data_IF_406608033983
#
_entry.id   IF_406608033983
#
_cell.length_a   1.000
_cell.length_b   1.000
_cell.length_c   1.000
_cell.angle_alpha   90.00
_cell.angle_beta   90.00
_cell.angle_gamma   90.00
#
_symmetry.space_group_name_H-M   'P 1'
#
loop_
_entity.id
_entity.type
_entity.pdbx_description
1 polymer ?
#
# COMPACT_ATOMS: atom_id res chain seq x y z
N UNK A 1 19.78 11.54 -8.32
CA UNK A 1 18.79 10.01 -8.57
C UNK A 1 18.75 9.76 -6.72
N UNK A 2 20.02 9.87 -5.74
CA UNK A 2 19.57 9.34 -4.67
C UNK A 2 18.57 10.71 -3.52
N UNK A 3 19.52 11.46 -3.92
CA UNK A 3 18.95 13.02 -2.81
C UNK A 3 17.47 12.92 -3.47
N UNK A 4 16.97 12.75 -5.04
CA UNK A 4 15.45 13.01 -5.11
C UNK A 4 15.21 11.90 -4.91
N UNK A 5 15.46 10.98 -4.46
CA UNK A 5 14.57 9.57 -4.11
C UNK A 5 14.41 9.46 -2.52
N UNK A 6 15.35 10.44 -1.53
CA UNK A 6 15.50 11.00 -0.38
C UNK A 6 14.44 11.94 -0.08
N UNK A 7 14.00 12.78 -1.11
CA UNK A 7 13.26 14.04 -0.82
C UNK A 7 11.85 13.88 -1.33
N UNK A 8 11.69 12.87 -1.87
CA UNK A 8 10.17 12.07 -1.86
C UNK A 8 9.27 11.35 -0.78
N UNK A 9 10.79 10.40 -0.27
CA UNK A 9 10.21 9.34 0.90
C UNK A 9 9.92 10.74 1.84
N UNK A 10 10.97 11.87 2.12
CA UNK A 10 10.71 12.74 3.26
C UNK A 10 9.79 13.54 3.30
N UNK A 11 9.40 14.17 2.37
CA UNK A 11 8.30 14.43 1.64
C UNK A 11 6.71 13.62 2.33
N UNK A 12 6.55 12.36 1.74
CA UNK A 12 5.57 11.43 2.00
C UNK A 12 5.48 11.36 3.42
N UNK A 13 6.68 10.89 4.08
CA UNK A 13 6.81 10.59 5.60
C UNK A 13 6.15 12.57 6.33
N UNK A 14 6.83 13.81 6.18
CA UNK A 14 6.28 14.09 6.42
C UNK A 14 4.26 14.86 6.44
N UNK A 15 4.39 14.53 5.01
CA UNK A 15 2.45 14.92 5.13
C UNK A 15 2.22 13.94 5.55
N UNK A 16 2.24 12.47 5.61
CA UNK A 16 1.77 11.59 6.50
C UNK A 16 1.84 12.22 8.16
N UNK A 17 2.21 12.75 8.62
CA UNK A 17 2.84 13.17 10.16
C UNK A 17 1.86 14.54 9.83
N UNK A 18 1.75 15.12 9.00
CA UNK A 18 1.02 16.45 9.31
C UNK A 18 -0.38 16.00 9.57
N UNK A 19 -1.08 15.00 8.33
CA UNK A 19 -2.45 14.45 8.36
C UNK A 19 -2.73 13.57 9.19
N UNK A 20 -1.82 12.37 9.86
CA UNK A 20 -2.07 11.64 10.53
C UNK A 20 -2.20 11.41 11.97
N UNK A 21 -1.08 12.05 12.52
CA UNK A 21 -0.16 12.10 13.57
C UNK A 21 -0.55 13.62 14.26
N UNK A 22 -0.34 14.81 13.20
CA UNK A 22 -0.88 15.69 13.55
C UNK A 22 -2.40 16.68 13.27
N UNK A 23 -3.45 15.66 12.92
CA UNK A 23 -4.35 16.47 12.20
C UNK A 23 -4.72 17.36 11.38
N UNK A 24 -3.37 17.77 10.80
CA UNK A 24 -3.42 19.13 10.22
C UNK A 24 -3.73 19.08 8.26
N UNK A 25 -4.93 18.96 8.04
CA UNK A 25 -5.38 18.93 6.90
C UNK A 25 -5.98 20.40 6.98
N UNK A 26 -5.13 20.67 5.46
CA UNK A 26 -5.23 22.08 4.68
C UNK A 26 -6.37 21.57 3.19
N UNK A 27 -6.64 22.99 2.74
CA UNK A 27 -8.07 22.87 1.34
C UNK A 27 -6.72 22.85 0.79
N UNK A 28 -7.35 22.78 -0.79
CA UNK A 28 -6.16 22.76 -1.70
C UNK A 28 -5.80 23.98 -2.32
N UNK A 29 -4.83 24.63 -2.16
CA UNK A 29 -4.18 25.77 -2.56
C UNK A 29 -2.82 26.20 -3.21
N UNK A 30 -3.07 26.98 -3.62
CA UNK A 30 -1.39 27.55 -4.69
C UNK A 30 -0.07 26.87 -4.36
N UNK A 31 -0.04 27.92 -2.80
CA UNK A 31 0.73 27.82 -1.66
C UNK A 31 0.86 26.35 -1.03
N UNK A 32 0.26 25.81 -0.94
CA UNK A 32 0.03 23.99 -0.51
C UNK A 32 1.18 22.82 -1.86
N UNK A 33 0.45 23.47 -3.29
CA UNK A 33 0.88 22.61 -4.48
C UNK A 33 2.31 23.16 -4.45
N UNK A 34 2.69 24.58 -4.01
CA UNK A 34 4.33 24.84 -4.13
C UNK A 34 4.94 24.59 -3.03
N UNK A 35 4.48 24.16 -2.04
CA UNK A 35 5.20 23.64 -0.51
C UNK A 35 5.27 22.12 -1.14
N UNK A 36 4.87 21.79 -1.44
CA UNK A 36 5.03 20.06 -2.23
C UNK A 36 6.04 20.26 -3.43
N UNK A 37 6.23 20.78 -4.16
CA UNK A 37 7.39 20.54 -5.24
C UNK A 37 8.45 21.48 -4.82
N UNK A 38 8.48 22.23 -3.77
CA UNK A 38 9.72 22.61 -2.79
C UNK A 38 9.92 21.82 -2.58
N UNK A 39 9.38 20.51 -1.57
CA UNK A 39 9.85 19.51 -0.92
C UNK A 39 10.66 18.21 -1.95
N UNK A 40 9.67 18.08 -3.05
CA UNK A 40 10.25 17.45 -4.36
C UNK A 40 11.91 17.83 -4.78
N UNK A 41 12.07 19.30 -4.80
CA UNK A 41 13.07 19.62 -5.99
C UNK A 41 14.22 20.31 -4.37
N UNK A 42 14.07 20.52 -3.49
CA UNK A 42 14.84 20.68 -2.24
C UNK A 42 16.38 20.37 -2.40
N UNK A 43 17.33 20.95 -1.65
CA UNK A 43 18.87 20.32 -2.22
C UNK A 43 19.06 19.73 -3.66
N UNK A 44 18.59 19.78 -4.46
CA UNK A 44 19.36 19.14 -5.91
C UNK A 44 19.69 20.28 -6.50
N UNK A 45 19.88 21.11 -6.30
CA UNK A 45 20.89 22.65 -7.14
C UNK A 45 20.59 22.18 -8.96
N UNK A 46 21.46 22.08 -9.44
CA UNK A 46 21.23 22.03 -10.85
C UNK A 46 20.73 20.94 -11.67
N UNK A 47 20.49 20.14 -10.45
CA UNK A 47 19.91 18.59 -10.65
C UNK A 47 18.44 18.78 -10.91
N UNK A 48 17.90 19.71 -10.71
CA UNK A 48 16.55 20.51 -10.58
C UNK A 48 16.33 21.49 -11.78
N UNK A 49 15.63 21.16 -12.89
CA UNK A 49 15.08 22.32 -13.76
C UNK A 49 14.85 23.87 -13.53
N UNK A 50 15.12 24.14 -12.54
CA UNK A 50 13.83 25.26 -11.48
C UNK A 50 14.18 25.52 -10.27
N UNK A 51 13.56 26.65 -9.70
CA UNK A 51 13.65 26.90 -8.44
C UNK A 51 12.21 26.09 -7.71
N UNK A 52 12.54 24.96 -7.01
CA UNK A 52 11.81 24.38 -6.00
C UNK A 52 10.72 25.14 -5.41
N UNK A 53 9.33 24.71 -5.82
CA UNK A 53 8.12 25.47 -4.98
C UNK A 53 7.87 27.13 -5.81
N UNK A 54 8.50 27.28 -7.23
CA UNK A 54 7.99 28.44 -7.66
C UNK A 54 7.30 27.63 -8.95
N UNK A 55 6.38 28.55 -9.13
CA UNK A 55 5.92 28.23 -10.48
C UNK A 55 6.52 28.98 -11.89
N UNK A 56 6.35 28.89 -13.41
CA UNK A 56 6.83 29.29 -14.26
C UNK A 56 6.65 30.30 -14.62
N UNK A 57 7.02 31.24 -14.73
CA UNK A 57 6.99 32.79 -15.21
C UNK A 57 7.06 33.44 -16.47
N UNK A 58 6.71 34.05 -17.36
CA UNK A 58 6.57 34.30 -18.39
C UNK A 58 7.57 34.33 -19.12
N UNK A 59 8.16 33.80 -20.78
CA UNK A 59 9.14 33.23 -20.99
C UNK A 59 9.48 32.03 -20.55
N UNK A 60 9.50 31.46 -19.70
CA UNK A 60 9.51 30.00 -19.27
C UNK A 60 8.71 28.80 -20.01
N UNK A 61 8.49 28.66 -20.86
CA UNK A 61 7.87 27.92 -21.35
C UNK A 61 8.07 26.72 -21.51
N UNK A 62 7.78 25.48 -21.61
CA UNK A 62 8.38 23.85 -21.28
C UNK A 62 7.34 23.20 -22.17
N UNK A 63 8.26 21.91 -23.16
CA UNK A 63 7.39 21.04 -24.03
C UNK A 63 7.75 19.41 -23.38
N UNK A 64 6.15 18.92 -22.95
CA UNK A 64 6.07 17.58 -22.54
C UNK A 64 6.10 16.75 -22.92
N UNK A 65 7.22 15.91 -23.59
CA UNK A 65 6.43 14.68 -24.57
C UNK A 65 6.08 15.16 -25.65
N UNK A 66 5.26 15.23 -26.05
CA UNK A 66 4.37 16.00 -27.36
C UNK A 66 3.54 16.87 -27.18
N UNK A 67 3.41 17.24 -25.97
CA UNK A 67 2.18 18.36 -25.03
C UNK A 67 3.43 19.55 -24.70
N UNK A 68 2.45 20.97 -25.24
CA UNK A 68 3.08 22.03 -24.48
C UNK A 68 1.56 22.31 -23.54
N UNK A 69 2.02 22.86 -22.38
CA UNK A 69 1.15 23.05 -21.20
C UNK A 69 0.85 24.67 -21.46
N UNK A 70 -0.27 25.71 -21.28
CA UNK A 70 0.25 26.53 -20.50
C UNK A 70 1.74 27.37 -21.02
N UNK A 71 1.41 28.87 -21.29
CA UNK A 71 2.44 29.47 -21.15
C UNK A 71 2.75 29.84 -20.10
N UNK A 72 4.06 30.12 -19.44
CA UNK A 72 4.33 30.64 -18.03
C UNK A 72 3.81 32.00 -17.71
N UNK A 73 3.29 32.82 -18.61
CA UNK A 73 2.44 33.97 -17.95
C UNK A 73 1.21 33.69 -17.65
N UNK A 74 0.22 32.32 -17.91
CA UNK A 74 -0.73 31.95 -17.83
C UNK A 74 -1.19 31.00 -16.24
N UNK A 75 0.13 30.39 -16.04
CA UNK A 75 0.59 29.37 -15.23
C UNK A 75 -0.23 29.85 -13.45
N UNK A 76 -0.11 31.29 -12.69
CA UNK A 76 -0.09 31.39 -11.77
C UNK A 76 -1.68 31.46 -11.78
N UNK A 77 -2.46 32.30 -12.91
CA UNK A 77 -3.81 32.20 -12.93
C UNK A 77 -4.02 31.24 -12.97
N UNK A 78 -4.40 30.46 -13.78
CA UNK A 78 -4.63 29.13 -13.96
C UNK A 78 -4.73 28.03 -12.88
N UNK A 79 -3.48 28.28 -11.76
CA UNK A 79 -3.59 27.65 -10.65
C UNK A 79 -4.13 27.93 -9.31
N UNK A 80 -4.52 29.66 -9.70
CA UNK A 80 -5.39 30.32 -8.66
C UNK A 80 -6.96 29.50 -8.99
N UNK A 81 -7.19 29.80 -10.00
CA UNK A 81 -8.94 29.53 -10.53
C UNK A 81 -8.98 28.25 -10.51
N UNK A 82 -8.00 27.16 -10.39
CA UNK A 82 -7.78 25.67 -10.94
C UNK A 82 -8.23 25.15 -9.31
N UNK A 83 -7.29 25.82 -7.95
CA UNK A 83 -7.51 26.04 -6.85
C UNK A 83 -9.27 26.26 -6.09
N UNK A 84 -9.25 27.65 -7.02
CA UNK A 84 -11.04 27.69 -6.46
C UNK A 84 -12.07 27.17 -7.23
N UNK A 85 -12.00 26.27 -8.15
CA UNK A 85 -12.85 25.83 -9.05
C UNK A 85 -12.56 24.20 -8.24
N UNK A 86 -11.65 23.68 -7.26
CA UNK A 86 -11.57 22.54 -6.31
C UNK A 86 -12.17 22.13 -5.60
N UNK A 87 -12.06 23.71 -4.77
CA UNK A 87 -13.03 24.07 -3.74
C UNK A 87 -14.34 23.70 -3.74
N UNK A 88 -15.11 24.77 -4.99
CA UNK A 88 -16.15 24.78 -4.49
C UNK A 88 -17.22 23.40 -5.42
N UNK A 89 -16.57 22.99 -6.29
CA UNK A 89 -16.79 21.57 -6.76
C UNK A 89 -16.88 20.70 -5.98
N UNK A 90 -15.26 20.97 -4.99
CA UNK A 90 -16.21 19.47 -4.06
C UNK A 90 -16.03 19.71 -3.11
N UNK A 91 -16.21 21.25 -2.26
CA UNK A 91 -17.02 21.21 -1.18
C UNK A 91 -16.11 20.94 0.40
N UNK A 92 -15.00 20.73 0.27
CA UNK A 92 -14.12 19.87 1.26
C UNK A 92 -14.59 20.49 2.66
N UNK A 93 -14.68 22.09 2.85
CA UNK A 93 -14.52 22.75 4.19
C UNK A 93 -15.91 22.57 4.69
N UNK A 94 -17.28 22.34 4.06
CA UNK A 94 -18.22 21.77 4.13
C UNK A 94 -18.39 20.60 5.28
N UNK A 95 -17.64 19.45 4.68
CA UNK A 95 -17.16 18.81 5.59
C UNK A 95 -18.78 17.45 4.85
N UNK A 96 -18.78 17.74 4.10
CA UNK A 96 -19.97 16.59 3.10
C UNK A 96 -19.69 15.74 1.77
N UNK A 97 -18.34 16.16 1.99
CA UNK A 97 -17.75 14.87 0.88
C UNK A 97 -17.52 13.34 1.35
N UNK A 98 -17.99 12.67 0.35
CA UNK A 98 -18.11 10.95 0.91
C UNK A 98 -17.00 11.11 -0.12
N UNK A 99 -16.19 9.47 0.93
CA UNK A 99 -15.39 9.11 0.48
C UNK A 99 -14.95 8.87 -1.33
N UNK A 100 -15.63 8.81 -2.03
CA UNK A 100 -15.89 8.45 -3.59
C UNK A 100 -15.68 10.02 -4.21
N UNK A 101 -16.11 11.44 -3.13
CA UNK A 101 -15.72 12.19 -4.05
C UNK A 101 -14.11 12.42 -3.70
N UNK A 102 -13.98 12.25 -2.43
CA UNK A 102 -12.64 13.09 -1.91
C UNK A 102 -11.19 11.94 -3.47
N UNK A 103 -12.13 10.70 -3.44
CA UNK A 103 -11.06 9.75 -4.47
C UNK A 103 -11.04 10.60 -5.80
N UNK A 104 -12.34 10.86 -6.31
CA UNK A 104 -12.45 11.87 -7.52
C UNK A 104 -11.79 12.61 -7.71
N UNK A 105 -12.01 13.53 -6.53
CA UNK A 105 -10.46 14.67 -5.93
C UNK A 105 -9.16 14.77 -6.23
N UNK A 106 -9.07 13.83 -5.67
CA UNK A 106 -6.96 13.45 -5.72
C UNK A 106 -6.92 13.25 -7.57
N UNK A 107 -7.46 11.98 -8.17
CA UNK A 107 -7.36 11.81 -9.46
C UNK A 107 -7.61 12.88 -10.67
N UNK A 108 -8.68 13.64 -10.02
CA UNK A 108 -9.21 15.41 -10.83
C UNK A 108 -7.86 16.11 -10.56
N UNK A 109 -7.20 16.37 -9.56
CA UNK A 109 -6.31 17.42 -9.00
C UNK A 109 -4.97 16.72 -9.24
N UNK A 110 -4.46 15.55 -9.74
CA UNK A 110 -3.54 15.27 -10.45
C UNK A 110 -3.49 15.09 -11.71
N UNK A 111 -4.48 14.99 -12.75
CA UNK A 111 -4.72 15.68 -13.87
C UNK A 111 -4.18 17.23 -14.07
N UNK A 112 -4.71 17.81 -13.64
CA UNK A 112 -4.97 19.34 -13.92
C UNK A 112 -3.60 19.85 -13.35
N UNK A 113 -2.92 19.22 -12.38
CA UNK A 113 -1.46 19.73 -12.46
C UNK A 113 -0.62 19.34 -13.65
N UNK A 114 -1.00 18.31 -13.90
CA UNK A 114 0.09 17.48 -14.86
C UNK A 114 -0.44 18.20 -16.27
N UNK A 115 -1.71 18.83 -16.49
CA UNK A 115 -1.97 19.60 -17.71
C UNK A 115 -1.75 20.34 -17.53
N UNK A 116 -1.98 21.73 -16.49
CA UNK A 116 -1.73 23.30 -16.40
C UNK A 116 0.72 22.91 -16.33
N UNK A 117 0.46 22.06 -16.17
CA UNK A 117 2.24 21.68 -15.59
C UNK A 117 2.70 23.06 -15.09
N UNK A 118 2.67 23.12 -13.60
CA UNK A 118 2.65 24.23 -13.49
C UNK A 118 3.97 24.91 -13.06
N UNK A 119 5.39 23.94 -12.72
CA UNK A 119 6.85 23.60 -12.67
C UNK A 119 7.59 23.86 -14.11
N UNK A 120 8.95 24.31 -13.79
CA UNK A 120 10.23 24.05 -14.72
C UNK A 120 10.06 22.31 -14.48
N UNK A 121 10.28 21.88 -13.24
CA UNK A 121 10.61 20.13 -12.81
C UNK A 121 9.38 19.83 -11.84
N UNK A 122 9.47 18.58 -11.67
CA UNK A 122 8.45 18.09 -10.34
C UNK A 122 6.84 17.73 -10.82
N UNK A 123 6.97 18.24 -11.99
CA UNK A 123 5.29 17.78 -11.95
C UNK A 123 4.87 16.64 -11.68
N UNK A 124 5.07 16.19 -12.26
CA UNK A 124 4.88 14.59 -11.82
C UNK A 124 4.63 13.81 -10.50
N UNK A 125 5.83 14.28 -9.98
CA UNK A 125 6.09 13.98 -8.41
C UNK A 125 5.35 14.76 -7.91
N UNK A 126 4.99 16.10 -8.24
CA UNK A 126 4.25 17.13 -7.09
C UNK A 126 2.53 16.23 -6.98
N UNK A 127 1.90 16.01 -8.65
CA UNK A 127 1.17 15.80 -9.10
C UNK A 127 0.46 14.12 -7.64
N UNK A 128 1.28 13.45 -7.94
CA UNK A 128 1.60 12.43 -6.81
C UNK A 128 1.49 12.30 -5.72
N UNK A 129 2.30 13.45 -5.34
CA UNK A 129 2.67 14.38 -3.53
C UNK A 129 0.84 14.80 -2.92
N UNK A 130 -0.03 15.50 -4.28
CA UNK A 130 -1.11 15.78 -3.80
C UNK A 130 -2.04 14.61 -4.01
N UNK A 131 -2.34 14.05 -4.92
CA UNK A 131 -3.18 12.52 -5.07
C UNK A 131 -2.97 12.04 -3.41
N UNK A 132 -1.63 11.46 -3.55
CA UNK A 132 -1.40 10.93 -2.22
C UNK A 132 -1.79 11.54 -0.64
N UNK A 133 -1.80 13.19 -0.90
CA UNK A 133 -2.17 13.53 0.09
C UNK A 133 -3.88 13.98 0.20
N UNK A 134 -4.71 13.96 -0.66
CA UNK A 134 -5.71 13.71 -0.55
C UNK A 134 -6.78 12.85 -0.60
N UNK A 135 -5.67 11.54 -0.82
CA UNK A 135 -5.87 10.14 0.00
C UNK A 135 -5.95 9.90 1.36
N UNK A 136 -5.06 10.39 1.88
CA UNK A 136 -4.77 10.45 3.45
C UNK A 136 -5.98 11.45 4.20
N UNK A 137 -6.01 12.29 3.56
CA UNK A 137 -6.97 13.15 4.20
C UNK A 137 -8.61 13.02 4.45
N UNK A 138 -8.76 11.57 2.93
CA UNK A 138 -9.82 11.34 2.97
C UNK A 138 -10.37 9.96 4.04
N UNK A 139 -8.64 9.28 5.16
CA UNK A 139 -9.39 8.27 5.74
C UNK A 139 -8.63 7.17 5.38
N UNK A 140 -7.84 6.79 4.45
CA UNK A 140 -7.09 6.17 3.71
C UNK A 140 -5.98 5.74 4.96
N UNK A 141 -5.83 4.38 5.18
CA UNK A 141 -3.88 4.18 5.52
C UNK A 141 -3.51 4.32 5.01
N UNK A 142 -1.95 4.72 4.80
CA UNK A 142 -0.52 5.29 4.18
C UNK A 142 -0.14 4.22 3.15
N UNK A 143 -0.27 2.76 3.28
CA UNK A 143 -0.23 1.84 2.57
C UNK A 143 -1.61 1.88 1.15
N UNK A 144 -2.69 2.39 1.44
CA UNK A 144 -3.57 2.27 0.59
C UNK A 144 -3.62 3.44 -0.29
N UNK A 145 -2.96 4.81 0.19
CA UNK A 145 -2.92 6.06 -0.32
C UNK A 145 -1.51 6.04 -1.30
N UNK A 146 -1.24 5.13 -1.64
CA UNK A 146 0.18 4.74 -2.43
C UNK A 146 -0.54 3.74 -3.76
N UNK A 147 -1.34 3.58 -3.75
CA UNK A 147 -2.40 2.67 -4.81
C UNK A 147 -2.28 3.45 -6.25
N UNK A 148 -3.03 4.29 -6.70
CA UNK A 148 -2.47 5.36 -7.31
C UNK A 148 -1.40 5.14 -8.21
N UNK A 149 -0.28 5.73 -7.69
CA UNK A 149 0.89 6.37 -7.78
C UNK A 149 1.57 4.91 -8.50
N UNK A 150 1.57 3.60 -7.30
CA UNK A 150 1.66 2.34 -8.09
C UNK A 150 0.63 1.92 -9.71
N UNK A 151 -0.44 1.93 -9.74
CA UNK A 151 -0.87 1.66 -10.74
C UNK A 151 -0.33 2.58 -11.86
N UNK A 152 -0.42 3.95 -11.77
CA UNK A 152 0.10 4.44 -13.02
C UNK A 152 1.76 3.81 -13.30
N UNK A 153 3.04 3.89 -12.22
CA UNK A 153 3.77 3.10 -12.58
C UNK A 153 3.81 2.00 -13.32
N UNK A 154 3.00 0.75 -12.92
CA UNK A 154 3.14 -0.51 -13.29
C UNK A 154 2.18 -0.41 -14.67
N UNK A 155 1.20 0.56 -15.11
CA UNK A 155 0.83 0.46 -16.20
C UNK A 155 0.97 2.04 -17.33
N UNK A 156 2.26 2.28 -17.16
CA UNK A 156 2.93 3.44 -17.39
C UNK A 156 2.28 4.17 -18.63
N UNK A 157 2.25 3.09 -19.81
CA UNK A 157 2.22 3.30 -21.44
C UNK A 157 0.46 3.64 -21.49
N UNK A 158 -0.23 2.59 -20.77
CA UNK A 158 -1.62 3.41 -20.50
C UNK A 158 -1.60 4.70 -19.65
N UNK A 159 -1.16 4.80 -18.37
CA UNK A 159 -1.30 6.26 -17.91
C UNK A 159 -0.84 7.32 -18.30
N UNK A 160 0.05 7.24 -19.35
CA UNK A 160 0.40 8.73 -20.84
C UNK A 160 -0.80 8.98 -21.68
N UNK A 161 -1.44 7.36 -22.53
CA UNK A 161 -2.42 7.45 -22.95
C UNK A 161 -3.29 8.21 -22.56
N UNK A 162 -3.67 7.99 -21.51
CA UNK A 162 -5.05 8.43 -20.97
C UNK A 162 -4.87 10.12 -20.74
N UNK A 163 -3.55 10.30 -19.86
CA UNK A 163 -3.51 11.71 -20.22
C UNK A 163 -3.09 13.02 -21.72
N UNK A 164 -2.98 11.94 -22.45
CA UNK A 164 -3.30 12.23 -23.61
C UNK A 164 -4.19 12.95 -24.32
N UNK A 165 -5.62 11.94 -24.33
CA UNK A 165 -6.40 11.85 -24.44
C UNK A 165 -7.26 13.31 -23.69
N UNK A 166 -6.85 13.02 -22.42
CA UNK A 166 -7.36 14.24 -21.30
C UNK A 166 -7.35 15.28 -22.20
N UNK A 167 -5.91 15.52 -22.69
CA UNK A 167 -5.47 17.20 -23.55
C UNK A 167 -6.81 16.88 -24.69
N UNK A 168 -6.33 15.86 -25.32
CA UNK A 168 -6.90 16.07 -27.10
C UNK A 168 -8.54 16.04 -27.02
N UNK A 169 -9.33 15.32 -26.15
CA UNK A 169 -10.48 15.27 -25.84
C UNK A 169 -11.37 16.16 -25.21
N UNK A 170 -10.55 16.42 -24.13
CA UNK A 170 -11.09 17.54 -23.55
C UNK A 170 -12.11 16.99 -22.09
N UNK A 171 -11.73 16.04 -21.76
CA UNK A 171 -12.46 15.34 -21.53
C UNK A 171 -12.03 14.19 -20.23
N UNK A 172 -12.38 13.96 -18.66
CA UNK A 172 -11.67 13.50 -17.86
C UNK A 172 -12.15 12.64 -17.42
N UNK A 173 -13.65 11.52 -17.30
CA UNK A 173 -13.69 10.04 -17.01
C UNK A 173 -13.02 8.82 -17.89
N UNK A 174 -12.64 9.45 -19.25
CA UNK A 174 -12.05 8.43 -19.65
C UNK A 174 -10.44 7.95 -18.88
N UNK A 175 -9.47 9.06 -17.81
CA UNK A 175 -8.49 8.52 -17.06
C UNK A 175 -9.21 8.50 -15.42
N UNK A 176 -10.24 8.83 -15.43
CA UNK A 176 -10.91 9.08 -13.95
C UNK A 176 -10.97 7.46 -13.89
N UNK A 177 -12.32 6.88 -14.95
CA UNK A 177 -12.20 5.23 -14.77
C UNK A 177 -11.19 4.69 -14.73
N UNK A 178 -9.99 4.68 -15.35
CA UNK A 178 -9.15 3.95 -15.46
C UNK A 178 -8.16 3.92 -13.72
N UNK A 179 -8.45 5.17 -13.17
CA UNK A 179 -7.98 5.50 -12.33
C UNK A 179 -8.48 4.56 -11.00
N UNK A 180 -9.93 5.06 -10.98
CA UNK A 180 -10.70 4.18 -9.86
C UNK A 180 -10.82 3.12 -10.32
N UNK A 181 -10.31 2.32 -10.94
CA UNK A 181 -10.83 0.70 -11.47
C UNK A 181 -9.28 -0.11 -11.26
N UNK A 182 -7.94 1.11 -11.45
CA UNK A 182 -6.73 0.39 -11.13
C UNK A 182 -6.97 0.49 -9.44
N UNK A 183 -7.26 1.79 -8.90
CA UNK A 183 -7.50 1.63 -7.42
C UNK A 183 -8.18 0.52 -6.64
N UNK A 184 -9.45 0.53 -7.49
CA UNK A 184 -10.31 -1.02 -7.05
C UNK A 184 -9.42 -2.19 -6.67
N UNK A 185 -8.72 -2.46 -7.86
CA UNK A 185 -8.02 -3.83 -7.93
C UNK A 185 -7.06 -3.29 -6.73
N UNK A 186 -5.79 -2.67 -7.13
CA UNK A 186 -5.08 -2.26 -5.50
C UNK A 186 -5.77 -2.60 -3.99
N UNK A 187 -6.99 -2.12 -3.84
CA UNK A 187 -7.58 -2.06 -2.38
C UNK A 187 -7.59 -3.37 -2.57
N UNK A 188 -8.48 -4.49 -3.29
CA UNK A 188 -8.54 -5.62 -3.09
C UNK A 188 -6.75 -6.19 -3.00
N UNK A 189 -6.09 -6.23 -3.94
CA UNK A 189 -4.62 -6.56 -3.13
C UNK A 189 -4.17 -6.59 -1.92
N UNK A 190 -4.18 -5.20 -1.62
CA UNK A 190 -3.81 -4.70 -0.31
C UNK A 190 -4.30 -5.19 0.97
N UNK A 191 -6.26 -5.78 0.93
CA UNK A 191 -6.66 -6.12 1.33
C UNK A 191 -6.37 -7.67 1.36
N UNK A 192 -6.12 -8.28 0.18
CA UNK A 192 -5.65 -9.66 -0.04
C UNK A 192 -4.35 -10.42 0.93
N UNK A 193 -3.51 -9.09 0.89
CA UNK A 193 -1.86 -8.91 1.76
C UNK A 193 -2.20 -9.03 3.46
N UNK A 194 -3.27 -8.04 3.83
CA UNK A 194 -3.64 -7.65 5.18
C UNK A 194 -4.27 -9.09 5.75
N UNK A 195 -5.10 -9.86 5.17
CA UNK A 195 -6.12 -11.06 5.73
C UNK A 195 -4.96 -12.43 5.64
N UNK A 196 -3.91 -12.41 4.59
CA UNK A 196 -2.95 -13.17 4.90
C UNK A 196 -2.14 -13.24 5.98
N UNK A 197 -1.38 -11.83 6.15
CA UNK A 197 -0.63 -11.86 7.32
C UNK A 197 -2.13 -12.04 8.71
N UNK A 198 -3.07 -11.26 8.73
CA UNK A 198 -3.65 -11.62 10.15
C UNK A 198 -4.03 -12.89 10.02
N UNK A 199 -4.03 -13.99 9.25
CA UNK A 199 -4.21 -15.28 9.52
C UNK A 199 -3.47 -15.90 9.65
N UNK A 200 -2.05 -15.81 9.49
CA UNK A 200 -0.72 -15.98 9.66
C UNK A 200 -0.17 -16.19 11.32
N UNK A 201 -0.59 -14.54 11.58
CA UNK A 201 -0.24 -14.34 12.79
C UNK A 201 -1.22 -14.70 14.05
N UNK A 202 -2.71 -14.63 13.32
CA UNK A 202 -3.47 -15.83 14.44
C UNK A 202 -3.09 -17.07 14.49
N UNK A 203 -2.58 -17.76 13.24
CA UNK A 203 -2.37 -19.22 13.74
C UNK A 203 -1.18 -18.91 14.51
N UNK A 204 0.00 -18.41 14.61
CA UNK A 204 0.94 -18.47 14.91
C UNK A 204 0.30 -18.16 16.44
N UNK A 205 -0.41 -17.67 16.78
CA UNK A 205 -0.78 -17.09 18.17
C UNK A 205 -1.36 -18.14 19.08
N UNK A 206 -2.20 -18.86 17.91
CA UNK A 206 -3.33 -20.23 18.06
C UNK A 206 -2.31 -21.28 18.70
N UNK A 207 -1.36 -21.66 17.94
CA UNK A 207 -0.33 -22.71 18.27
C UNK A 207 0.33 -22.07 19.66
N UNK A 208 0.68 -21.10 19.66
CA UNK A 208 1.34 -20.56 20.80
C UNK A 208 0.79 -20.54 22.52
N UNK A 209 -0.73 -20.17 22.06
CA UNK A 209 -1.76 -20.42 23.56
C UNK A 209 -2.31 -21.72 23.39
N UNK A 210 -2.56 -22.38 22.47
CA UNK A 210 -2.83 -23.79 22.83
C UNK A 210 -1.63 -25.05 23.04
N UNK A 211 -0.73 -24.80 22.89
CA UNK A 211 0.60 -25.50 23.62
C UNK A 211 1.09 -24.71 25.14
N UNK A 212 0.90 -23.33 25.23
CA UNK A 212 1.31 -22.97 26.46
C UNK A 212 0.50 -23.10 27.55
N UNK A 213 -1.17 -23.47 27.11
CA UNK A 213 -1.97 -23.86 28.30
C UNK A 213 -1.80 -24.96 28.67
N UNK A 214 -0.84 -25.77 27.95
CA UNK A 214 -0.55 -27.36 28.37
C UNK A 214 0.74 -27.16 29.23
N UNK A 215 1.91 -25.95 29.79
CA UNK A 215 2.22 -26.05 30.49
C UNK A 215 1.35 -26.06 31.80
N UNK A 216 0.59 -25.90 32.29
CA UNK A 216 -0.26 -26.33 33.19
C UNK A 216 -0.69 -27.89 33.42
N UNK A 217 -0.28 -28.68 32.92
CA UNK A 217 -0.23 -30.47 32.81
C UNK A 217 0.25 -31.09 32.57
N UNK A 218 1.49 -30.65 32.77
CA UNK A 218 2.97 -31.58 33.19
C UNK A 218 3.62 -32.15 32.48
N UNK A 219 3.65 -31.23 31.30
CA UNK A 219 4.80 -31.55 30.48
C UNK A 219 5.87 -31.03 30.20
N UNK A 220 7.48 -31.52 29.88
CA UNK A 220 8.23 -30.73 30.17
C UNK A 220 8.48 -29.86 29.16
N UNK A 221 8.76 -28.51 29.95
CA UNK A 221 9.46 -27.12 28.63
C UNK A 221 9.78 -27.37 27.25
N UNK A 222 10.96 -28.62 27.75
CA UNK A 222 11.67 -28.60 26.36
C UNK A 222 10.47 -29.63 25.14
N UNK A 223 9.41 -30.39 25.88
CA UNK A 223 8.61 -31.44 24.86
C UNK A 223 7.84 -30.05 24.57
N UNK A 224 6.82 -29.05 25.51
CA UNK A 224 6.19 -28.11 24.76
C UNK A 224 6.93 -26.90 23.56
N UNK A 225 8.10 -26.62 23.53
CA UNK A 225 9.24 -26.29 22.76
C UNK A 225 9.28 -27.18 21.52
N UNK A 226 9.30 -28.73 21.67
CA UNK A 226 9.65 -29.12 20.33
C UNK A 226 8.53 -29.24 19.61
N UNK A 227 7.22 -29.60 20.40
CA UNK A 227 6.22 -29.59 19.60
C UNK A 227 5.30 -28.10 19.15
N UNK A 228 5.94 -27.19 19.73
CA UNK A 228 5.43 -25.84 19.21
C UNK A 228 6.68 -25.55 18.03
N UNK A 229 7.89 -26.09 17.45
CA UNK A 229 8.70 -25.85 16.67
C UNK A 229 8.11 -26.49 15.28
N UNK A 230 7.21 -28.09 15.72
CA UNK A 230 6.93 -29.04 15.07
C UNK A 230 5.90 -28.16 14.33
N UNK A 231 5.18 -27.38 14.83
CA UNK A 231 3.76 -26.86 14.37
C UNK A 231 3.52 -25.62 13.71
N UNK A 232 4.44 -25.15 14.01
CA UNK A 232 5.45 -23.55 13.50
C UNK A 232 6.40 -23.86 11.82
N UNK A 233 6.43 -24.80 11.78
CA UNK A 233 7.33 -25.36 10.79
C UNK A 233 6.70 -26.39 9.70
N UNK A 234 5.02 -26.86 9.85
CA UNK A 234 4.15 -27.62 9.11
C UNK A 234 3.87 -26.47 7.86
N UNK A 235 3.82 -26.96 7.17
CA UNK A 235 3.16 -26.41 5.93
C UNK A 235 1.71 -26.72 5.86
N UNK A 236 0.93 -25.36 5.86
CA UNK A 236 -0.46 -25.61 6.34
C UNK A 236 -1.41 -25.65 4.28
N UNK A 237 -0.61 -25.02 3.23
CA UNK A 237 -1.04 -25.42 2.01
C UNK A 237 -1.00 -26.89 0.96
N UNK A 238 -0.10 -27.60 2.30
CA UNK A 238 0.73 -28.86 1.65
C UNK A 238 0.85 -30.35 2.29
N UNK A 239 0.42 -31.17 1.81
CA UNK A 239 0.49 -32.09 2.44
C UNK A 239 1.48 -32.89 2.72
N UNK A 240 2.12 -33.45 3.62
CA UNK A 240 3.78 -34.14 4.34
C UNK A 240 3.65 -35.43 4.67
N UNK A 241 4.40 -36.01 4.08
CA UNK A 241 4.60 -37.35 5.53
C UNK A 241 5.85 -36.71 6.18
N UNK A 242 5.68 -37.37 7.35
CA UNK A 242 6.79 -37.33 8.85
C UNK A 242 8.15 -37.14 8.06
N UNK A 243 8.46 -37.61 7.26
CA UNK A 243 9.98 -38.15 6.90
C UNK A 243 10.49 -36.49 6.08
N UNK A 244 9.24 -36.28 4.88
CA UNK A 244 9.44 -35.19 4.33
C UNK A 244 9.45 -33.89 5.07
N UNK A 245 8.70 -33.94 5.98
CA UNK A 245 8.85 -32.42 6.66
C UNK A 245 10.31 -32.21 7.51
N UNK A 246 10.81 -33.60 7.84
CA UNK A 246 12.30 -33.28 8.36
C UNK A 246 13.22 -33.08 7.87
N UNK A 247 13.34 -33.30 6.48
CA UNK A 247 14.21 -33.22 5.50
C UNK A 247 13.91 -31.90 4.92
N UNK A 248 12.89 -31.21 4.62
CA UNK A 248 12.67 -29.86 4.32
C UNK A 248 12.64 -28.65 5.25
N UNK A 249 12.89 -29.02 6.43
CA UNK A 249 12.84 -27.66 7.38
C UNK A 249 14.23 -28.09 8.15
N UNK A 250 15.68 -27.72 8.05
CA UNK A 250 16.88 -27.61 8.86
C UNK A 250 16.59 -27.44 10.13
N UNK A 251 15.49 -26.68 10.73
CA UNK A 251 15.35 -26.83 11.72
C UNK A 251 14.65 -27.84 12.46
N UNK A 252 14.05 -28.95 11.96
CA UNK A 252 12.91 -29.77 12.20
C UNK A 252 14.17 -31.02 12.22
N UNK A 253 15.29 -31.09 10.86
CA UNK A 253 16.25 -31.70 11.17
C UNK A 253 17.00 -32.04 12.35
N UNK A 254 17.64 -30.37 12.74
CA UNK A 254 18.15 -30.34 13.78
C UNK A 254 17.71 -30.43 15.02
N UNK A 255 16.18 -30.33 15.29
CA UNK A 255 15.41 -30.77 16.42
C UNK A 255 15.14 -31.83 16.91
N UNK A 256 14.86 -32.98 15.65
CA UNK A 256 15.05 -33.91 15.73
C UNK A 256 16.17 -35.54 15.51
N UNK A 257 17.06 -34.80 15.13
CA UNK A 257 18.30 -35.26 14.80
C UNK A 257 18.88 -36.71 16.01
N UNK A 258 18.49 -36.26 17.13
CA UNK A 258 18.86 -37.49 18.02
C UNK A 258 17.40 -38.37 18.73
N UNK A 259 16.54 -37.78 18.32
CA UNK A 259 15.46 -38.57 18.17
C UNK A 259 14.50 -39.74 17.68
N UNK A 260 13.37 -40.71 18.63
CA UNK A 260 13.11 -41.86 17.61
C UNK A 260 12.39 -41.40 16.48
N UNK A 261 12.39 -41.65 15.67
CA UNK A 261 10.89 -41.62 14.66
C UNK A 261 9.77 -42.15 15.39
N UNK A 262 9.71 -42.59 16.25
CA UNK A 262 8.31 -43.08 17.79
C UNK A 262 8.09 -41.36 17.83
N UNK A 263 9.23 -40.59 18.70
CA UNK A 263 8.58 -39.49 19.38
C UNK A 263 8.09 -38.79 18.31
N UNK A 264 8.55 -37.94 17.32
CA UNK A 264 7.88 -37.55 16.18
C UNK A 264 6.67 -37.69 16.03
N UNK A 265 6.27 -39.02 15.97
CA UNK A 265 5.18 -39.56 15.61
C UNK A 265 3.46 -39.28 16.60
N UNK A 266 4.65 -39.71 18.08
CA UNK A 266 3.69 -38.92 18.90
C UNK A 266 3.84 -37.71 19.40
N UNK A 267 4.30 -37.11 19.23
CA UNK A 267 3.98 -35.15 18.62
C UNK A 267 3.30 -34.92 17.71
N UNK A 268 3.18 -35.73 16.85
CA UNK A 268 2.32 -35.12 15.42
C UNK A 268 1.04 -35.78 16.14
N UNK A 269 0.79 -37.14 16.77
CA UNK A 269 -0.30 -37.61 17.47
C UNK A 269 -0.74 -36.39 18.13
N UNK A 270 -0.48 -35.63 19.11
CA UNK A 270 -0.57 -35.11 19.95
C UNK A 270 -1.12 -33.73 19.91
N UNK A 271 -0.62 -33.60 18.34
CA UNK A 271 -0.68 -31.65 17.86
C UNK A 271 -1.91 -32.55 17.12
N UNK A 272 -2.58 -33.07 16.35
CA UNK A 272 -3.59 -33.94 15.71
C UNK A 272 -4.37 -33.76 16.65
N UNK A 273 -4.61 -34.38 18.14
CA UNK A 273 -5.66 -34.75 19.11
C UNK A 273 -5.70 -32.70 19.87
N UNK A 274 -5.07 -32.03 19.44
CA UNK A 274 -4.87 -30.60 19.42
C UNK A 274 -5.51 -30.21 18.89
N UNK A 275 -5.82 -30.24 17.41
CA UNK A 275 -6.42 -29.97 16.20
C UNK A 275 -5.30 -28.89 15.52
N UNK A 276 -4.15 -29.19 15.53
CA UNK A 276 -3.56 -28.49 14.91
C UNK A 276 -2.44 -28.92 14.08
N UNK A 277 -2.98 -30.11 13.84
CA UNK A 277 -2.73 -30.54 12.26
C UNK A 277 -4.10 -31.58 11.94
N UNK A 278 -4.01 -31.42 10.87
CA UNK A 278 -4.60 -32.33 10.46
C UNK A 278 -4.28 -33.51 9.22
N UNK A 279 -4.84 -35.03 9.49
CA UNK A 279 -4.17 -36.30 9.09
C UNK A 279 -4.98 -36.52 8.00
N UNK A 280 -4.51 -37.29 6.70
CA UNK A 280 -4.60 -37.54 5.47
C UNK A 280 -3.95 -38.96 5.42
N UNK A 281 -4.06 -40.12 5.23
CA UNK A 281 -3.70 -41.08 4.35
C UNK A 281 -2.07 -41.10 4.99
N UNK A 282 -1.75 -41.29 5.78
CA UNK A 282 -0.05 -41.18 6.91
C UNK A 282 0.82 -39.44 6.33
N UNK A 283 -0.29 -39.14 5.96
CA UNK A 283 0.35 -37.18 5.28
C UNK A 283 -0.54 -36.56 6.27
N UNK A 284 -0.09 -35.34 6.81
CA UNK A 284 -0.36 -34.53 8.13
C UNK A 284 -0.24 -33.16 6.81
N UNK A 285 -0.81 -32.27 7.48
CA UNK A 285 -0.67 -30.59 7.36
C UNK A 285 -1.05 -29.79 8.33
N UNK A 286 -1.14 -28.69 8.65
CA UNK A 286 -1.15 -28.00 9.52
C UNK A 286 -2.65 -27.02 9.12
N UNK A 287 -3.38 -27.24 10.30
CA UNK A 287 -5.03 -26.93 10.65
C UNK A 287 -5.27 -25.68 10.63
N UNK A 288 -4.75 -24.51 9.78
CA UNK A 288 -4.45 -23.02 9.54
C UNK A 288 -6.70 -22.65 9.15
N UNK A 289 -6.94 -24.11 8.91
CA UNK A 289 -8.96 -23.83 8.38
C UNK A 289 -9.67 -23.40 9.43
N UNK A 290 -9.15 -23.57 11.02
CA UNK A 290 -9.79 -23.52 11.92
C UNK A 290 -9.52 -22.08 12.53
N UNK A 291 -8.82 -21.23 11.61
CA UNK A 291 -8.71 -19.76 11.61
C UNK A 291 -9.67 -19.87 11.07
N UNK A 292 -10.68 -20.13 9.93
CA UNK A 292 -11.45 -19.41 9.35
C UNK A 292 -12.57 -18.70 9.82
N UNK A 293 -13.08 -19.45 10.85
CA UNK A 293 -13.92 -18.62 11.69
C UNK A 293 -13.89 -17.58 12.72
N UNK A 294 -12.72 -17.15 12.40
CA UNK A 294 -11.97 -15.47 12.76
C UNK A 294 -11.92 -14.65 12.08
N UNK A 295 -11.76 -14.97 10.61
CA UNK A 295 -11.97 -14.06 9.51
C UNK A 295 -13.59 -13.15 9.31
N UNK A 296 -13.65 -12.36 8.85
CA UNK A 296 -14.85 -11.18 8.09
C UNK A 296 -15.25 -12.19 7.48
N UNK A 297 -16.01 -12.29 7.52
CA UNK A 297 -17.16 -13.20 6.32
C UNK A 297 -17.18 -12.27 5.08
N UNK A 298 -16.37 -13.50 3.73
CA UNK A 298 -16.57 -12.76 2.37
C UNK A 298 -17.96 -12.81 1.94
N UNK A 299 -18.81 -12.03 1.67
CA UNK A 299 -20.64 -12.09 0.78
C UNK A 299 -19.75 -13.11 -0.05
N UNK A 300 -20.34 -13.97 -0.21
CA UNK A 300 -20.26 -14.99 -1.55
C UNK A 300 -20.54 -13.96 -2.71
N UNK A 301 -19.85 -13.67 -3.82
CA UNK A 301 -20.12 -13.46 -5.15
C UNK A 301 -21.11 -13.81 -5.77
#
# INVERSE_FOLDING_TARGET
MQIEVKNVIEALNQIRTEVITEDKAFILSPELIERFNHFVGKNLGDHFQSVPGKFRTPGHNVVVGGYRPPSGEDVAPLMIRFCEWMRDAFRYEEGKQSFQDQVIQAIVAHVYIAMIHPFGDGNGRTARLIEFYILLRAGLPDMASHILSNHYNDTRQEYYRRLDLCVRERELFGFVRYAVLGFRDGLKGVLDIVQANLLEMSWHKFIYDTLDSKKATGKTRAIVKRQRTLSLQFPVDQWNTPDDLVVSSGILAKEYATLSSATLMRDLAELERLELVVKEKGRYKGNIEIMRGYLPMRKAK
#
